data_IF_993498006376
#
_entry.id   IF_993498006376
#
_cell.length_a   1.000
_cell.length_b   1.000
_cell.length_c   1.000
_cell.angle_alpha   90.00
_cell.angle_beta   90.00
_cell.angle_gamma   90.00
#
_symmetry.space_group_name_H-M   'P 1'
#
loop_
_entity.id
_entity.type
_entity.pdbx_description
1 polymer ?
#
# COMPACT_ATOMS: atom_id res chain seq x y z
N UNK A 1 -15.80 -4.82 -5.21
CA UNK A 1 -16.58 -5.40 -4.42
C UNK A 1 -18.09 -5.81 -5.29
N UNK A 2 -18.75 -4.65 -5.33
CA UNK A 2 -20.29 -4.82 -5.86
C UNK A 2 -20.49 -5.59 -6.95
N UNK A 3 -19.06 -5.59 -7.83
CA UNK A 3 -19.43 -6.87 -8.84
C UNK A 3 -19.03 -8.33 -8.44
N UNK A 4 -18.30 -8.72 -7.61
CA UNK A 4 -17.79 -9.55 -6.99
C UNK A 4 -19.24 -9.91 -6.17
N UNK A 5 -19.77 -9.56 -5.68
CA UNK A 5 -20.79 -9.45 -4.82
C UNK A 5 -21.99 -10.08 -6.05
N UNK A 6 -22.47 -9.34 -6.87
CA UNK A 6 -23.42 -9.70 -7.79
C UNK A 6 -22.86 -10.86 -8.63
N UNK A 7 -21.85 -11.30 -8.72
CA UNK A 7 -21.41 -12.36 -9.66
C UNK A 7 -21.23 -13.79 -9.20
N UNK A 8 -21.48 -13.92 -7.77
CA UNK A 8 -20.73 -14.95 -6.82
C UNK A 8 -22.11 -14.83 -5.71
N UNK A 9 -23.39 -14.54 -6.40
CA UNK A 9 -24.36 -13.95 -5.79
C UNK A 9 -24.62 -13.66 -4.07
N UNK A 10 -23.66 -12.96 -3.44
CA UNK A 10 -23.24 -13.03 -1.84
C UNK A 10 -24.31 -11.83 -1.80
N UNK A 11 -25.01 -11.70 -0.71
CA UNK A 11 -25.86 -11.05 -0.19
C UNK A 11 -25.38 -10.05 0.46
N UNK A 12 -24.40 -8.80 0.37
CA UNK A 12 -23.76 -7.76 0.71
C UNK A 12 -23.70 -6.96 0.06
N UNK A 13 -23.39 -5.82 0.25
CA UNK A 13 -23.13 -4.13 -0.34
C UNK A 13 -21.49 -3.74 0.09
N UNK A 14 -20.69 -2.98 -0.37
CA UNK A 14 -19.91 -2.14 -0.44
C UNK A 14 -20.21 -0.93 -0.61
N UNK A 15 -20.50 -0.05 0.29
CA UNK A 15 -20.57 1.34 0.12
C UNK A 15 -19.11 2.38 0.43
N UNK A 16 -18.90 3.36 -0.02
CA UNK A 16 -17.81 4.01 0.24
C UNK A 16 -18.96 5.56 1.29
N UNK A 17 -17.81 5.68 2.04
CA UNK A 17 -18.01 6.62 3.57
C UNK A 17 -16.87 7.69 3.12
N UNK A 18 -16.89 8.89 2.90
CA UNK A 18 -16.23 10.23 3.28
C UNK A 18 -16.30 10.23 4.42
N UNK A 19 -15.33 10.44 5.36
CA UNK A 19 -15.17 10.69 7.24
C UNK A 19 -13.61 11.69 7.04
N UNK A 20 -14.17 13.00 7.00
CA UNK A 20 -13.10 13.86 7.28
C UNK A 20 -11.88 13.63 8.57
N UNK A 21 -12.86 13.34 9.61
CA UNK A 21 -12.41 13.05 10.85
C UNK A 21 -12.92 11.65 11.38
N UNK A 22 -11.63 10.94 11.57
CA UNK A 22 -11.93 9.74 12.40
C UNK A 22 -13.24 9.61 13.69
N UNK A 23 -12.83 10.56 14.54
CA UNK A 23 -13.59 10.48 15.24
C UNK A 23 -15.47 10.03 14.99
N UNK A 24 -15.64 10.31 13.70
CA UNK A 24 -17.11 10.03 13.83
C UNK A 24 -16.95 8.67 13.50
N UNK A 25 -15.98 7.59 13.64
CA UNK A 25 -16.43 6.11 13.29
C UNK A 25 -17.44 5.95 14.22
N UNK A 26 -16.73 5.98 15.50
CA UNK A 26 -18.30 5.51 16.95
C UNK A 26 -19.86 6.07 16.03
N UNK A 27 -20.14 7.05 15.87
CA UNK A 27 -21.29 7.40 15.16
C UNK A 27 -22.08 6.41 13.63
N UNK A 28 -20.91 5.89 12.80
CA UNK A 28 -20.85 5.44 11.46
C UNK A 28 -21.11 3.90 12.10
N UNK A 29 -20.41 3.59 13.18
CA UNK A 29 -20.90 2.09 13.50
C UNK A 29 -22.24 2.04 14.20
N UNK A 30 -22.72 2.59 15.02
CA UNK A 30 -23.89 2.78 15.46
C UNK A 30 -25.80 3.07 14.53
N UNK A 31 -24.43 3.84 13.35
CA UNK A 31 -25.68 3.77 12.35
C UNK A 31 -25.78 2.66 11.11
N UNK A 32 -24.70 1.71 11.21
CA UNK A 32 -24.47 0.38 10.55
C UNK A 32 -24.32 -0.78 11.04
N UNK A 33 -25.37 -1.16 11.68
CA UNK A 33 -24.97 -2.27 12.98
C UNK A 33 -25.22 -4.11 12.09
N UNK A 34 -25.37 -3.80 11.12
CA UNK A 34 -25.25 -4.84 10.33
C UNK A 34 -23.67 -4.99 9.76
N UNK A 35 -22.47 -3.90 9.63
CA UNK A 35 -21.18 -3.59 9.06
C UNK A 35 -20.74 -4.86 9.53
N UNK A 36 -20.13 -5.61 8.39
CA UNK A 36 -18.86 -6.67 9.02
C UNK A 36 -17.77 -6.44 8.73
N UNK A 37 -17.26 -5.12 8.09
CA UNK A 37 -16.02 -4.73 7.82
C UNK A 37 -15.64 -3.47 7.02
N UNK A 38 -14.78 -2.90 6.90
CA UNK A 38 -14.63 -1.54 6.18
C UNK A 38 -12.87 -1.66 6.10
N UNK A 39 -12.67 -1.13 4.59
CA UNK A 39 -11.34 -0.25 4.84
C UNK A 39 -11.63 1.06 4.97
N UNK A 40 -9.78 1.43 5.22
CA UNK A 40 -9.26 2.61 5.93
C UNK A 40 -8.14 2.88 4.98
N UNK A 41 -8.44 4.20 4.12
CA UNK A 41 -7.76 4.45 3.10
C UNK A 41 -6.76 5.72 4.11
N UNK A 42 -6.37 6.76 3.15
CA UNK A 42 -5.26 8.13 3.60
C UNK A 42 -6.89 9.27 3.72
N UNK A 43 -6.57 9.91 5.07
CA UNK A 43 -5.19 10.15 5.97
C UNK A 43 -5.37 8.99 7.00
N UNK A 44 -6.28 8.23 7.12
CA UNK A 44 -6.41 7.34 8.74
C UNK A 44 -5.91 6.38 8.64
N UNK A 45 -5.04 5.56 7.81
CA UNK A 45 -4.30 4.15 8.35
C UNK A 45 -3.71 4.33 9.59
N UNK A 46 -3.11 5.53 9.82
CA UNK A 46 -2.52 5.33 11.43
C UNK A 46 -3.55 6.49 12.59
N UNK A 47 -4.35 6.76 12.40
CA UNK A 47 -5.26 7.63 13.04
C UNK A 47 -6.39 6.28 13.47
N UNK A 48 -6.78 5.72 12.84
CA UNK A 48 -7.68 4.28 13.45
C UNK A 48 -7.01 3.66 14.16
N UNK A 49 -5.77 3.53 14.61
CA UNK A 49 -5.35 2.59 15.53
C UNK A 49 -6.20 2.62 17.25
N UNK A 50 -6.01 3.91 17.99
CA UNK A 50 -6.67 3.94 19.14
C UNK A 50 -8.25 3.61 19.14
N UNK A 51 -9.02 3.59 17.79
CA UNK A 51 -10.53 2.92 17.70
C UNK A 51 -10.69 1.40 17.75
N UNK A 52 -9.12 0.79 17.58
CA UNK A 52 -9.30 -0.99 17.24
C UNK A 52 -8.99 -0.89 18.97
N UNK A 53 -10.10 -2.29 19.14
CA UNK A 53 -9.77 -3.41 20.17
C UNK A 53 -8.55 -4.40 19.94
N UNK A 54 -8.28 -4.68 18.71
CA UNK A 54 -7.20 -5.60 18.90
C UNK A 54 -6.82 -5.67 17.14
N UNK A 55 -5.55 -5.35 17.03
CA UNK A 55 -4.52 -5.30 15.50
C UNK A 55 -4.05 -6.40 15.61
N UNK A 56 -3.68 -7.01 14.40
CA UNK A 56 -2.87 -8.22 13.97
C UNK A 56 -1.32 -7.98 14.09
N UNK A 57 -0.17 -8.81 14.45
CA UNK A 57 0.52 -8.74 15.06
C UNK A 57 1.61 -7.94 13.38
N UNK A 58 1.22 -8.78 12.57
CA UNK A 58 1.82 -7.42 11.11
C UNK A 58 1.27 -6.19 11.49
N UNK A 59 0.09 -6.01 11.40
CA UNK A 59 -0.17 -4.25 11.48
C UNK A 59 0.44 -3.65 12.28
N UNK A 60 0.15 -4.15 13.52
CA UNK A 60 1.43 -3.55 14.62
C UNK A 60 2.49 -2.99 14.45
N UNK A 61 3.68 -4.11 13.91
CA UNK A 61 4.94 -3.82 13.69
C UNK A 61 5.04 -2.61 12.07
N UNK A 62 3.88 -2.69 11.49
CA UNK A 62 3.78 -1.44 10.35
C UNK A 62 3.33 -0.38 11.13
N UNK A 63 2.85 -0.24 11.69
CA UNK A 63 1.68 0.87 12.49
C UNK A 63 0.64 1.87 11.68
N UNK A 64 0.16 0.97 11.08
CA UNK A 64 -1.06 1.24 10.22
C UNK A 64 -1.96 0.16 9.94
N UNK A 65 -2.92 0.32 9.67
CA UNK A 65 -4.43 -0.64 9.31
C UNK A 65 -4.94 -0.02 7.95
N UNK A 66 -5.21 -0.99 7.18
CA UNK A 66 -5.74 -0.61 5.74
C UNK A 66 -7.07 -1.52 5.80
N UNK A 67 -7.12 -2.43 6.56
CA UNK A 67 -8.52 -3.36 6.45
C UNK A 67 -9.30 -3.47 7.95
N UNK A 68 -10.09 -3.31 8.44
CA UNK A 68 -10.86 -3.71 9.54
C UNK A 68 -12.51 -4.74 9.48
N UNK A 69 -12.06 -5.83 10.44
CA UNK A 69 -13.26 -6.86 10.50
C UNK A 69 -13.89 -6.09 11.83
N UNK A 70 -15.47 -6.52 11.61
CA UNK A 70 -16.53 -5.93 12.69
C UNK A 70 -16.88 -7.06 13.58
N UNK A 71 -17.38 -7.51 14.61
CA UNK A 71 -18.23 -8.40 14.92
C UNK A 71 -18.84 -7.39 16.11
N UNK A 72 -20.20 -8.56 16.84
CA UNK A 72 -21.02 -7.73 17.34
C UNK A 72 -20.88 -8.92 18.86
N UNK A 73 -19.46 -9.45 19.57
CA UNK A 73 -19.93 -10.45 20.61
C UNK A 73 -20.93 -9.33 21.26
N UNK A 74 -21.84 -9.88 22.19
CA UNK A 74 -22.67 -9.39 23.21
C UNK A 74 -23.52 -8.26 22.94
N UNK A 75 -23.66 -7.68 21.27
CA UNK A 75 -24.30 -6.61 21.10
C UNK A 75 -23.24 -5.61 20.69
N UNK A 76 -22.15 -5.32 20.60
CA UNK A 76 -21.25 -4.33 20.76
C UNK A 76 -20.69 -4.33 19.56
N UNK A 77 -20.44 -3.46 18.75
CA UNK A 77 -19.35 -3.45 18.11
C UNK A 77 -17.70 -4.10 18.77
N UNK A 78 -16.82 -4.80 17.78
CA UNK A 78 -15.55 -5.27 18.28
C UNK A 78 -14.95 -4.89 16.99
N UNK A 79 -13.57 -4.17 16.93
CA UNK A 79 -13.03 -3.98 15.96
C UNK A 79 -11.57 -4.92 15.69
N UNK A 80 -11.23 -5.51 14.99
CA UNK A 80 -10.23 -6.06 14.67
C UNK A 80 -9.12 -5.38 13.25
N UNK A 81 -8.39 -5.06 13.75
CA UNK A 81 -7.41 -4.05 12.39
C UNK A 81 -6.03 -4.91 11.99
N UNK A 82 -5.86 -5.14 10.67
CA UNK A 82 -5.04 -5.44 9.78
C UNK A 82 -4.82 -4.52 8.81
N UNK A 83 -3.53 -5.12 7.79
CA UNK A 83 -2.74 -4.47 7.05
C UNK A 83 -2.58 -5.47 5.62
N UNK A 84 -3.21 -5.16 5.20
CA UNK A 84 -3.56 -6.35 3.65
C UNK A 84 -2.37 -5.50 2.15
N UNK A 85 -2.19 -3.85 2.52
CA UNK A 85 -1.56 -3.79 1.58
C UNK A 85 -0.20 -4.30 1.49
N UNK A 86 0.36 -4.96 2.65
CA UNK A 86 1.40 -5.61 2.46
C UNK A 86 1.62 -6.84 1.98
N UNK A 87 0.42 -7.37 2.23
CA UNK A 87 -0.20 -8.95 1.53
C UNK A 87 0.11 -8.58 0.13
N UNK A 88 -0.92 -7.90 -0.55
CA UNK A 88 -1.59 -7.46 -1.53
C UNK A 88 0.03 -6.86 -2.59
N UNK A 89 0.90 -5.95 -1.67
CA UNK A 89 2.57 -6.10 -2.51
C UNK A 89 3.30 -6.76 -2.68
N UNK A 90 3.22 -7.90 -1.83
CA UNK A 90 4.08 -8.81 -1.33
C UNK A 90 3.89 -10.35 -2.85
N UNK A 91 2.10 -10.46 -2.62
CA UNK A 91 1.73 -10.97 -3.94
C UNK A 91 2.45 -10.41 -5.37
N UNK A 92 2.30 -9.30 -5.59
CA UNK A 92 2.59 -8.47 -6.98
C UNK A 92 3.99 -8.52 -7.16
N UNK A 93 4.72 -8.11 -5.87
CA UNK A 93 5.69 -8.18 -6.56
C UNK A 93 7.02 -9.24 -6.67
N UNK A 94 6.26 -10.57 -6.21
CA UNK A 94 7.12 -11.93 -6.45
C UNK A 94 6.61 -12.48 -7.75
N UNK A 95 5.87 -11.48 -8.39
CA UNK A 95 5.28 -12.15 -9.84
C UNK A 95 5.99 -11.36 -10.75
N UNK A 96 6.46 -10.07 -10.21
CA UNK A 96 6.87 -9.38 -10.64
C UNK A 96 8.73 -9.22 -11.12
N UNK A 97 9.46 -9.46 -9.74
CA UNK A 97 10.83 -9.39 -9.94
C UNK A 97 11.51 -11.26 -10.02
N UNK A 98 12.61 -10.89 -10.56
CA UNK A 98 13.27 -12.16 -10.01
C UNK A 98 14.23 -12.70 -8.62
N UNK A 99 13.96 -13.45 -8.41
CA UNK A 99 14.19 -13.94 -6.93
C UNK A 99 15.51 -13.57 -6.14
N UNK A 100 16.83 -13.00 -7.47
CA UNK A 100 18.31 -12.85 -7.25
C UNK A 100 18.42 -11.23 -6.54
N UNK A 101 17.15 -10.53 -6.57
CA UNK A 101 16.80 -9.47 -6.13
C UNK A 101 17.11 -8.73 -4.84
N UNK A 102 17.71 -8.41 -4.09
CA UNK A 102 18.21 -8.43 -2.80
C UNK A 102 17.95 -6.73 -2.02
N UNK A 103 18.01 -6.00 -2.69
CA UNK A 103 18.34 -4.87 -2.14
C UNK A 103 17.06 -3.51 -2.99
N UNK A 104 16.17 -2.96 -2.08
CA UNK A 104 14.95 -1.71 -2.73
C UNK A 104 15.47 -0.63 -2.51
N UNK A 105 14.79 0.34 -3.11
CA UNK A 105 14.46 1.63 -2.37
C UNK A 105 13.22 1.96 -2.75
N UNK A 106 12.80 2.53 -1.58
CA UNK A 106 11.37 3.31 -1.09
C UNK A 106 11.19 4.52 -1.66
N UNK A 107 10.62 4.83 -2.74
CA UNK A 107 10.26 6.90 -2.73
C UNK A 107 9.45 6.69 -1.86
N UNK A 108 9.05 7.89 -0.68
CA UNK A 108 8.43 8.60 0.28
C UNK A 108 8.49 7.54 1.54
N UNK A 109 7.79 7.94 2.25
CA UNK A 109 7.82 7.67 3.75
C UNK A 109 6.77 7.30 4.74
N UNK A 110 5.45 7.22 4.10
CA UNK A 110 3.46 7.49 4.32
C UNK A 110 3.69 6.07 5.03
N UNK A 111 2.05 6.05 5.01
CA UNK A 111 1.51 4.47 5.57
C UNK A 111 1.86 3.43 4.52
N UNK A 112 1.89 3.51 3.30
CA UNK A 112 1.72 3.07 2.34
C UNK A 112 3.48 2.47 2.45
N UNK A 113 4.45 3.11 2.16
CA UNK A 113 5.84 3.06 2.48
C UNK A 113 6.18 1.97 3.20
N UNK A 114 5.75 2.33 4.80
CA UNK A 114 5.80 1.66 5.92
C UNK A 114 5.59 -0.26 5.73
N UNK A 115 4.39 -0.32 5.29
CA UNK A 115 3.68 -1.37 4.51
C UNK A 115 4.50 -2.27 3.76
N UNK A 116 4.98 -1.52 2.55
CA UNK A 116 6.29 -1.99 1.26
C UNK A 116 7.37 -2.14 2.31
N UNK A 117 7.86 -1.98 3.38
CA UNK A 117 9.07 -1.77 4.13
C UNK A 117 9.03 -3.19 4.80
N UNK A 118 7.82 -3.20 5.71
CA UNK A 118 7.82 -4.41 6.62
C UNK A 118 7.35 -5.88 5.49
N UNK A 119 7.07 -5.43 3.81
CA UNK A 119 6.87 -6.90 3.04
C UNK A 119 8.54 -7.24 2.63
N UNK A 120 9.13 -5.96 2.49
CA UNK A 120 10.76 -6.26 1.53
C UNK A 120 11.19 -7.28 2.80
N UNK A 121 11.55 -6.52 4.13
CA UNK A 121 12.20 -7.49 5.16
C UNK A 121 11.44 -8.39 5.13
N UNK A 122 10.17 -8.91 5.41
CA UNK A 122 9.89 -10.60 5.07
C UNK A 122 10.36 -11.27 3.97
N UNK A 123 10.91 -10.44 2.87
CA UNK A 123 11.72 -11.06 1.81
C UNK A 123 13.48 -11.08 2.16
N UNK A 124 13.94 -10.73 3.09
CA UNK A 124 15.14 -10.14 3.71
C UNK A 124 16.04 -9.42 2.77
N UNK A 125 15.27 -8.55 1.95
CA UNK A 125 15.78 -7.24 1.38
C UNK A 125 16.37 -6.48 2.24
N UNK A 126 17.24 -5.83 1.43
CA UNK A 126 17.93 -4.36 2.34
C UNK A 126 17.28 -3.28 1.54
N UNK A 127 16.89 -2.34 2.62
CA UNK A 127 15.80 -1.22 2.09
C UNK A 127 16.38 -0.04 2.60
N UNK A 128 16.39 0.98 1.90
CA UNK A 128 16.50 2.60 1.64
C UNK A 128 15.32 3.21 1.45
N UNK A 129 14.95 4.00 2.33
CA UNK A 129 13.92 5.10 1.97
C UNK A 129 14.33 5.98 1.77
N UNK A 130 13.93 6.79 0.31
CA UNK A 130 14.15 8.20 -0.26
C UNK A 130 12.89 9.22 -0.05
N UNK A 131 13.43 10.29 1.17
CA UNK A 131 12.57 11.26 1.01
C UNK A 131 13.21 12.87 0.91
N UNK A 132 12.31 13.85 1.07
CA UNK A 132 12.65 14.77 0.52
C UNK A 132 13.04 15.85 2.05
N UNK A 133 12.36 15.23 3.24
CA UNK A 133 13.76 15.54 4.32
C UNK A 133 13.75 14.29 4.64
N UNK A 134 14.91 13.91 4.89
CA UNK A 134 15.33 12.57 5.55
C UNK A 134 15.66 12.53 7.34
N UNK A 135 14.78 12.03 8.18
CA UNK A 135 15.02 12.42 9.56
C UNK A 135 15.24 11.28 10.49
N UNK A 136 15.50 9.83 9.66
CA UNK A 136 15.88 8.85 9.98
C UNK A 136 17.63 8.37 9.55
N UNK A 137 18.31 7.38 9.97
CA UNK A 137 19.38 6.80 9.31
C UNK A 137 19.31 6.14 8.28
N UNK A 138 18.22 5.62 8.19
CA UNK A 138 17.91 4.58 6.69
C UNK A 138 17.23 5.50 5.74
N UNK A 139 17.11 6.91 6.13
CA UNK A 139 16.16 7.43 4.84
C UNK A 139 17.70 8.58 4.46
N UNK A 140 17.37 8.49 3.10
CA UNK A 140 18.33 9.42 1.81
C UNK A 140 17.70 10.30 1.61
N UNK A 141 18.10 11.66 0.75
CA UNK A 141 17.68 12.49 0.40
C UNK A 141 17.99 12.11 -1.27
N UNK A 142 16.88 12.85 -1.90
CA UNK A 142 17.03 12.82 -3.25
C UNK A 142 18.45 13.20 -4.07
N UNK A 143 19.02 13.66 -3.72
CA UNK A 143 20.34 15.08 -4.27
C UNK A 143 21.31 13.43 -4.48
N UNK A 144 21.12 12.30 -3.29
CA UNK A 144 22.47 11.57 -2.74
C UNK A 144 21.82 10.41 -4.05
N UNK A 145 20.58 10.22 -4.91
CA UNK A 145 20.34 9.05 -5.96
C UNK A 145 21.60 8.65 -6.52
N UNK A 146 22.16 10.22 -7.44
CA UNK A 146 23.05 9.86 -8.67
C UNK A 146 24.31 9.13 -8.19
N UNK A 147 24.71 8.79 -6.91
CA UNK A 147 25.49 8.10 -6.57
C UNK A 147 25.40 6.30 -6.28
N UNK A 148 23.92 6.36 -5.57
CA UNK A 148 23.53 5.39 -4.84
C UNK A 148 22.93 4.38 -5.66
N UNK A 149 22.10 4.88 -6.84
CA UNK A 149 21.07 4.30 -7.55
C UNK A 149 20.64 2.71 -7.89
N UNK A 150 22.12 2.79 -8.40
CA UNK A 150 22.81 1.60 -9.75
C UNK A 150 23.12 0.28 -8.46
N UNK A 151 22.74 0.73 -7.51
CA UNK A 151 23.14 -0.29 -6.18
C UNK A 151 21.52 -0.62 -6.11
N UNK A 152 20.60 -0.68 -6.20
CA UNK A 152 19.14 -0.55 -5.91
C UNK A 152 18.23 -1.32 -7.24
N UNK A 153 18.99 -2.31 -7.46
CA UNK A 153 17.71 -2.91 -8.07
C UNK A 153 16.18 -2.57 -8.47
N UNK A 154 15.82 -2.82 -7.29
CA UNK A 154 14.01 -2.67 -6.80
C UNK A 154 14.29 -1.14 -6.73
N UNK A 155 13.23 -0.30 -6.99
CA UNK A 155 12.31 1.00 -6.91
C UNK A 155 11.17 1.26 -7.09
N UNK A 156 10.42 1.04 -5.34
CA UNK A 156 8.80 1.14 -5.24
C UNK A 156 8.97 2.59 -4.84
N UNK A 157 7.89 3.47 -5.95
CA UNK A 157 7.06 4.35 -5.76
C UNK A 157 6.05 4.33 -4.75
N UNK A 158 5.80 4.86 -3.80
CA UNK A 158 4.79 4.90 -2.72
C UNK A 158 4.52 6.33 -2.29
N UNK A 159 4.72 7.33 -3.34
CA UNK A 159 4.06 8.72 -3.46
C UNK A 159 3.21 8.87 -4.21
N UNK A 160 2.07 9.67 -3.69
CA UNK A 160 0.95 10.43 -4.46
C UNK A 160 1.75 10.55 -6.27
N UNK A 161 2.42 10.99 -6.66
CA UNK A 161 3.23 11.72 -7.50
C UNK A 161 2.69 10.50 -8.95
N UNK A 162 2.00 11.15 -10.08
CA UNK A 162 1.41 10.60 -10.97
C UNK A 162 -0.26 10.30 -10.85
N UNK A 163 -0.77 9.87 -10.05
CA UNK A 163 -1.99 9.91 -9.37
C UNK A 163 -2.67 10.62 -10.19
N UNK A 164 -3.87 10.34 -10.41
CA UNK A 164 -4.71 11.37 -11.61
C UNK A 164 -5.93 12.57 -10.07
N UNK A 165 -5.69 13.46 -10.48
CA UNK A 165 -5.66 14.47 -11.74
C UNK A 165 -4.36 14.53 -12.01
N UNK A 166 -3.38 14.60 -11.33
CA UNK A 166 -2.22 15.37 -11.73
C UNK A 166 -1.13 14.16 -11.97
N UNK A 167 -1.11 13.38 -13.65
CA UNK A 167 -0.51 12.46 -14.11
C UNK A 167 0.62 12.75 -14.18
N UNK A 168 0.72 14.13 -14.81
CA UNK A 168 2.52 14.70 -15.16
C UNK A 168 3.74 14.46 -14.14
N UNK A 169 2.98 14.58 -12.84
CA UNK A 169 4.07 14.93 -11.71
C UNK A 169 4.58 13.05 -11.30
N UNK A 170 6.18 13.37 -11.22
CA UNK A 170 6.76 11.93 -11.00
C UNK A 170 7.67 12.01 -9.64
N UNK A 171 8.35 10.71 -8.97
CA UNK A 171 9.62 11.07 -8.28
C UNK A 171 10.60 11.85 -8.94
N UNK A 172 11.49 12.57 -8.55
CA UNK A 172 12.81 13.38 -9.31
C UNK A 172 14.07 12.38 -9.03
N UNK A 173 13.99 11.14 -9.89
CA UNK A 173 14.97 10.50 -10.24
C UNK A 173 15.63 10.28 -11.22
N UNK A 174 17.58 10.27 -10.88
CA UNK A 174 18.13 9.71 -11.99
C UNK A 174 17.97 8.91 -13.29
N UNK A 175 17.13 9.22 -14.09
CA UNK A 175 16.64 8.22 -14.65
C UNK A 175 17.64 7.56 -16.18
N UNK A 176 18.37 8.31 -15.99
CA UNK A 176 19.49 8.40 -17.06
C UNK A 176 20.53 7.11 -16.40
N UNK A 177 20.34 6.72 -15.18
CA UNK A 177 21.51 5.72 -14.96
C UNK A 177 21.11 4.28 -14.66
N UNK A 178 19.07 4.55 -15.02
CA UNK A 178 18.70 3.27 -14.65
C UNK A 178 19.17 2.11 -16.23
N UNK A 179 18.81 0.75 -15.76
CA UNK A 179 19.29 0.07 -16.95
C UNK A 179 18.44 -1.17 -16.67
N UNK A 180 18.03 -2.41 -18.02
CA UNK A 180 17.55 -2.88 -17.94
C UNK A 180 17.50 -3.74 -16.95
N UNK A 181 18.46 -3.78 -15.69
CA UNK A 181 18.82 -4.51 -14.31
C UNK A 181 17.90 -4.25 -13.11
N UNK A 182 17.28 -2.72 -13.72
CA UNK A 182 16.28 -2.08 -12.73
C UNK A 182 14.98 -2.69 -12.72
N UNK A 183 14.10 -2.36 -11.41
CA UNK A 183 12.75 -3.09 -11.58
C UNK A 183 11.87 -1.91 -10.83
N UNK A 184 11.05 -0.87 -11.19
CA UNK A 184 10.44 0.01 -10.98
C UNK A 184 8.65 -0.53 -10.42
N UNK A 185 8.63 -0.59 -9.79
CA UNK A 185 7.17 -0.50 -8.80
C UNK A 185 6.88 0.85 -8.42
N UNK A 186 5.36 1.02 -9.43
CA UNK A 186 4.81 1.90 -9.10
C UNK A 186 3.07 1.36 -7.92
N UNK A 187 3.40 2.33 -6.50
CA UNK A 187 1.85 1.83 -6.01
C UNK A 187 0.69 2.56 -6.92
N UNK A 188 1.04 3.56 -7.92
CA UNK A 188 -0.34 4.24 -8.75
C UNK A 188 -0.65 2.91 -9.80
N UNK A 189 -2.07 2.89 -9.71
CA UNK A 189 -2.82 2.26 -10.88
C UNK A 189 -3.84 3.03 -11.83
N UNK A 190 -4.01 4.24 -11.33
CA UNK A 190 -4.52 5.00 -11.90
C UNK A 190 -3.92 6.28 -12.48
N UNK A 191 -3.49 6.31 -13.48
CA UNK A 191 -3.35 5.99 -14.56
C UNK A 191 -2.78 4.15 -14.52
N UNK A 192 -3.00 4.16 -15.62
CA UNK A 192 -2.42 2.42 -15.89
C UNK A 192 -1.03 2.46 -16.30
N UNK A 193 -0.60 3.41 -17.09
CA UNK A 193 1.12 4.07 -17.23
C UNK A 193 1.14 5.39 -16.93
N UNK A 194 2.02 5.28 -15.37
CA UNK A 194 2.52 6.90 -14.96
C UNK A 194 3.63 7.13 -15.72
N UNK A 195 4.01 8.47 -15.51
CA UNK A 195 4.99 9.19 -15.83
C UNK A 195 6.28 8.63 -15.21
N UNK A 196 6.45 7.95 -14.29
CA UNK A 196 7.51 7.00 -13.56
C UNK A 196 7.88 5.61 -13.95
N UNK A 197 7.04 5.25 -14.76
CA UNK A 197 7.06 3.79 -15.94
C UNK A 197 7.40 4.18 -16.98
N UNK A 198 6.85 5.08 -17.71
CA UNK A 198 7.77 5.73 -19.07
C UNK A 198 9.18 6.09 -18.73
N UNK A 199 9.15 6.73 -18.36
CA UNK A 199 10.45 7.31 -17.87
C UNK A 199 11.24 6.14 -17.69
N UNK A 200 11.31 5.27 -16.41
CA UNK A 200 11.95 3.97 -16.33
C UNK A 200 11.80 3.02 -17.94
N UNK A 201 10.84 2.65 -18.04
CA UNK A 201 11.19 2.05 -19.40
C UNK A 201 11.86 2.39 -20.28
N UNK A 202 11.97 3.90 -21.00
CA UNK A 202 12.52 4.68 -21.68
C UNK A 202 14.15 4.52 -21.71
N UNK A 203 14.61 4.45 -20.20
CA UNK A 203 16.05 4.13 -19.42
C UNK A 203 16.23 2.57 -19.69
N UNK A 204 15.36 1.70 -20.21
CA UNK A 204 15.58 0.18 -20.19
C UNK A 204 15.10 -0.57 -19.22
N UNK A 205 14.49 0.19 -18.04
CA UNK A 205 13.96 -0.73 -17.02
C UNK A 205 12.79 -1.29 -17.19
N UNK A 206 12.52 -2.64 -16.44
CA UNK A 206 11.56 -2.87 -16.37
C UNK A 206 10.27 -2.42 -15.01
N UNK A 207 9.11 -1.80 -15.40
CA UNK A 207 8.12 -1.45 -14.59
C UNK A 207 6.59 -2.07 -15.00
N UNK A 208 5.88 -2.14 -13.47
CA UNK A 208 4.60 -2.12 -13.14
C UNK A 208 4.08 -1.34 -12.67
N UNK A 209 2.69 -1.36 -12.60
CA UNK A 209 1.33 -0.36 -11.92
C UNK A 209 1.23 -1.21 -10.77
N UNK A 210 0.44 -0.24 -9.55
CA UNK A 210 -0.11 -1.27 -8.64
C UNK A 210 -1.37 -1.41 -8.18
N UNK A 211 -1.53 -2.09 -10.06
CA UNK A 211 -2.97 -2.79 -9.60
C UNK A 211 -3.32 -4.09 -9.38
N UNK A 212 -2.19 -5.09 -9.30
CA UNK A 212 -2.03 -6.19 -9.20
C UNK A 212 -2.33 -6.21 -7.56
N UNK A 213 -1.24 -5.07 -6.56
CA UNK A 213 -1.14 -4.91 -5.78
C UNK A 213 -2.73 -5.08 -5.29
N UNK A 214 -3.25 -3.75 -5.38
CA UNK A 214 -4.73 -3.25 -5.61
C UNK A 214 -5.62 -4.44 -5.49
N UNK A 215 -5.77 -5.51 -6.39
CA UNK A 215 -6.39 -6.65 -6.29
C UNK A 215 -6.51 -7.25 -5.49
N UNK A 216 -4.54 -8.30 -5.06
CA UNK A 216 -4.54 -9.02 -3.84
C UNK A 216 -5.21 -8.32 -2.28
N UNK A 217 -5.02 -7.03 -2.42
CA UNK A 217 -5.54 -6.06 -0.81
C UNK A 217 -7.30 -6.31 -0.38
N UNK A 218 -7.40 -6.43 -2.06
CA UNK A 218 -8.92 -6.40 -2.17
C UNK A 218 -9.16 -8.22 -1.72
N UNK A 219 -8.72 -8.82 -2.48
CA UNK A 219 -8.93 -10.28 -2.10
C UNK A 219 -8.69 -10.69 -0.94
N UNK A 220 -7.59 -10.24 -0.11
CA UNK A 220 -7.40 -10.40 1.17
C UNK A 220 -8.17 -10.08 2.29
N UNK A 221 -8.87 -8.69 1.68
CA UNK A 221 -9.87 -8.12 2.84
C UNK A 221 -11.19 -8.65 2.94
N UNK A 222 -11.67 -9.72 1.78
CA UNK A 222 -12.91 -10.46 1.47
C UNK A 222 -12.55 -11.69 2.52
N UNK A 223 -11.33 -12.20 2.23
CA UNK A 223 -10.68 -13.43 3.06
C UNK A 223 -11.07 -12.88 4.96
N UNK A 224 -10.96 -11.93 5.10
CA UNK A 224 -10.98 -11.68 6.40
C UNK A 224 -12.37 -11.33 6.71
N UNK A 225 -12.96 -10.78 5.96
CA UNK A 225 -14.74 -10.22 6.24
C UNK A 225 -15.31 -11.42 6.79
N UNK A 226 -15.23 -12.13 5.51
CA UNK A 226 -16.08 -13.54 5.44
C UNK A 226 -15.78 -14.84 6.42
N UNK A 227 -14.81 -15.11 6.94
CA UNK A 227 -14.17 -15.60 8.26
C UNK A 227 -15.41 -15.66 9.64
N UNK A 228 -16.19 -16.28 9.77
CA UNK A 228 -16.81 -16.55 10.90
C UNK A 228 -16.56 -16.30 12.52
#
# INVERSE_FOLDING_TARGET
FNEKFQKENIAAEYRSFEMPDIRQLPTLLQQTPDLCGFNVTIPHKQNILPFLDEISEEARVIGAVNCVKVSHPNGHPYLVGYNTDMYGFRKALLEFIPAAISKALILGNGGAAKAVRYALHSLNMEVSTVSRTPRQADEIGYAALPDLITGYPLIVNTTPLGTWPDTSEFPPLPYELLTAGHYLFDLVYNPETTTFMQKGRAAGAHACNGYAMWLGQAEKNWEIWKKK
#
